data_IF_025965544909
#
_entry.id   IF_025965544909
#
_cell.length_a   1.000
_cell.length_b   1.000
_cell.length_c   1.000
_cell.angle_alpha   90.00
_cell.angle_beta   90.00
_cell.angle_gamma   90.00
#
_symmetry.space_group_name_H-M   'P 1'
#
loop_
_entity.id
_entity.type
_entity.pdbx_description
1 polymer ?
#
# COMPACT_ATOMS: atom_id res chain seq x y z
N UNK A 1 9.01 2.08 -4.10
CA UNK A 1 7.95 1.74 -4.38
C UNK A 1 7.32 1.44 -5.66
N UNK A 2 6.71 0.39 -6.48
CA UNK A 2 6.37 0.27 -7.38
C UNK A 2 4.39 0.37 -6.93
N UNK A 3 3.83 0.90 -8.13
CA UNK A 3 2.30 0.98 -8.51
C UNK A 3 1.64 -0.20 -7.40
N UNK A 4 0.41 -0.22 -6.60
CA UNK A 4 0.03 -1.73 -6.39
C UNK A 4 0.80 -2.38 -5.13
N UNK A 5 2.02 -1.59 -4.65
CA UNK A 5 2.84 -2.34 -3.85
C UNK A 5 1.71 -2.21 -2.14
N UNK A 6 1.88 -3.38 -1.73
CA UNK A 6 1.62 -2.99 -0.36
C UNK A 6 2.31 -3.24 0.86
N UNK A 7 2.78 -2.37 1.97
CA UNK A 7 3.70 -2.54 2.94
C UNK A 7 3.10 -2.80 4.19
N UNK A 8 3.42 -3.73 4.83
CA UNK A 8 2.68 -4.43 5.44
C UNK A 8 2.88 -3.40 6.93
N UNK A 9 1.80 -3.21 8.25
CA UNK A 9 2.43 -2.29 9.30
C UNK A 9 3.55 -2.81 9.88
N UNK A 10 4.15 -1.59 9.95
CA UNK A 10 5.63 -2.12 11.30
C UNK A 10 6.53 -2.36 10.14
N UNK A 11 6.55 -2.50 8.98
CA UNK A 11 7.39 -3.19 7.94
C UNK A 11 8.67 -1.86 7.30
N UNK A 12 9.82 -2.23 7.41
CA UNK A 12 11.02 -1.07 7.41
C UNK A 12 11.69 -1.01 6.02
N UNK A 13 10.57 -0.67 5.11
CA UNK A 13 12.08 -0.05 3.89
C UNK A 13 13.37 0.37 3.64
N UNK A 14 14.24 -0.25 4.24
CA UNK A 14 15.90 0.23 3.58
C UNK A 14 15.91 0.65 2.44
N UNK A 15 16.96 1.89 2.56
CA UNK A 15 17.80 2.76 1.29
C UNK A 15 17.86 1.33 0.70
N UNK A 16 17.84 2.19 -1.06
CA UNK A 16 18.09 1.02 -2.20
C UNK A 16 17.21 -0.31 -2.15
N UNK A 17 16.17 -0.28 -1.62
CA UNK A 17 15.39 -1.40 -1.60
C UNK A 17 14.48 -1.27 -2.71
N UNK A 18 14.64 -1.68 -3.66
CA UNK A 18 13.68 -1.97 -4.38
C UNK A 18 12.23 -2.69 -4.62
N UNK A 19 10.91 -2.37 -4.69
CA UNK A 19 9.85 -2.83 -4.21
C UNK A 19 9.22 -3.18 -5.71
N UNK A 20 8.70 -4.09 -6.16
CA UNK A 20 8.04 -4.40 -7.45
C UNK A 20 6.81 -4.01 -7.14
N UNK A 21 5.97 -3.85 -8.29
CA UNK A 21 4.51 -3.63 -8.34
C UNK A 21 3.74 -4.47 -8.06
N UNK A 22 2.63 -4.14 -7.49
CA UNK A 22 1.93 -5.10 -6.91
C UNK A 22 2.50 -6.47 -6.14
N UNK A 23 3.58 -5.99 -5.67
CA UNK A 23 4.01 -6.74 -4.31
C UNK A 23 3.46 -6.73 -2.77
N UNK A 24 3.54 -7.49 -1.90
CA UNK A 24 3.43 -7.40 -0.19
C UNK A 24 4.55 -7.80 0.25
N UNK A 25 4.82 -6.49 0.95
CA UNK A 25 6.53 -6.41 1.31
C UNK A 25 6.10 -6.29 2.68
N UNK A 26 6.84 -6.97 3.90
CA UNK A 26 6.59 -6.79 5.28
C UNK A 26 8.12 -7.27 5.55
N UNK A 27 8.19 -6.65 7.41
CA UNK A 27 8.97 -7.23 8.27
C UNK A 27 10.43 -5.82 8.26
N UNK A 28 10.87 -6.09 9.32
CA UNK A 28 12.48 -5.42 9.66
C UNK A 28 13.62 -6.26 9.45
N UNK A 29 14.84 -6.23 8.86
CA UNK A 29 14.40 -5.33 7.31
C UNK A 29 12.89 -5.84 6.38
N UNK A 30 12.62 -5.00 5.31
CA UNK A 30 11.42 -5.45 4.66
C UNK A 30 12.31 -6.90 3.79
N UNK A 31 11.09 -7.53 3.42
CA UNK A 31 11.74 -8.48 2.79
C UNK A 31 9.71 -8.83 1.23
N UNK A 32 10.42 -9.18 0.22
CA UNK A 32 9.49 -9.61 -0.34
C UNK A 32 8.23 -10.86 -0.35
N UNK A 33 7.31 -10.97 0.12
CA UNK A 33 6.42 -12.02 0.27
C UNK A 33 5.55 -12.56 -0.41
N UNK A 34 4.84 -12.07 -1.36
CA UNK A 34 4.19 -12.23 -2.30
C UNK A 34 3.52 -11.33 -3.29
N UNK A 35 2.49 -11.81 -4.17
CA UNK A 35 1.95 -10.65 -5.00
C UNK A 35 1.06 -10.69 -4.36
N UNK A 36 0.45 -9.06 -4.29
CA UNK A 36 -1.19 -8.85 -3.87
C UNK A 36 -1.82 -9.65 -4.64
N UNK A 37 -2.94 -9.65 -3.74
CA UNK A 37 -4.78 -10.62 -3.79
C UNK A 37 -5.43 -9.78 -5.19
N UNK A 38 -6.15 -10.45 -5.23
CA UNK A 38 -7.29 -10.23 -5.90
C UNK A 38 -8.61 -9.12 -4.43
N UNK A 39 -8.14 -9.88 -3.83
CA UNK A 39 -9.20 -9.05 -2.60
C UNK A 39 -8.55 -7.66 -2.32
N UNK A 40 -7.27 -7.84 -1.80
CA UNK A 40 -6.50 -6.59 -1.67
C UNK A 40 -6.88 -5.61 -2.97
N UNK A 41 -6.31 -6.13 -4.05
CA UNK A 41 -6.25 -5.27 -5.18
C UNK A 41 -7.73 -4.67 -5.16
N UNK A 42 -8.85 -4.95 -4.70
CA UNK A 42 -10.77 -4.93 -4.47
C UNK A 42 -10.67 -3.80 -3.38
N UNK A 43 -10.11 -4.04 -2.17
CA UNK A 43 -10.15 -3.00 -1.27
C UNK A 43 -9.53 -1.88 -1.60
N UNK A 44 -8.21 -1.72 -2.20
CA UNK A 44 -7.59 -0.54 -2.45
C UNK A 44 -8.58 0.20 -3.43
N UNK A 45 -9.00 -0.60 -4.43
CA UNK A 45 -10.40 0.04 -5.33
C UNK A 45 -11.29 0.93 -4.46
N UNK A 46 -11.51 0.30 -3.71
CA UNK A 46 -12.26 1.00 -2.74
C UNK A 46 -12.09 1.56 -1.91
N UNK A 47 -11.12 1.58 -0.86
CA UNK A 47 -10.42 2.47 0.08
C UNK A 47 -10.19 3.80 -0.64
N UNK A 48 -9.06 3.82 -1.52
CA UNK A 48 -8.56 4.79 -1.75
C UNK A 48 -9.30 5.87 -2.00
N UNK A 49 -10.71 5.97 -2.98
CA UNK A 49 -11.72 7.50 -3.52
C UNK A 49 -12.04 7.53 -1.89
N UNK A 50 -12.52 6.52 -1.21
CA UNK A 50 -13.19 6.77 0.02
C UNK A 50 -12.60 7.96 1.02
N UNK A 51 -11.10 7.55 1.24
CA UNK A 51 -10.61 8.69 1.50
C UNK A 51 -10.29 9.75 1.40
N UNK A 52 -10.38 10.13 -0.19
CA UNK A 52 -10.18 11.25 -0.94
C UNK A 52 -11.45 12.42 -0.69
N UNK A 53 -12.13 11.59 -0.68
CA UNK A 53 -13.96 12.22 -0.27
C UNK A 53 -13.82 12.24 0.74
N UNK A 54 -13.31 11.69 2.25
CA UNK A 54 -13.61 12.46 3.36
C UNK A 54 -12.38 13.55 3.89
N UNK A 55 -11.54 13.54 3.46
CA UNK A 55 -10.49 14.48 2.88
C UNK A 55 -11.03 16.07 2.54
N UNK A 56 -11.25 16.05 0.82
CA UNK A 56 -12.73 16.38 0.59
C UNK A 56 -13.47 17.45 1.60
N UNK A 57 -13.96 16.64 2.28
CA UNK A 57 -15.67 17.04 3.17
C UNK A 57 -14.61 17.86 4.37
N UNK A 58 -13.69 17.36 4.80
CA UNK A 58 -12.71 18.23 6.27
C UNK A 58 -12.38 19.08 5.57
N UNK A 59 -11.66 19.19 4.32
CA UNK A 59 -11.41 20.79 3.97
C UNK A 59 -12.27 21.92 3.58
N UNK A 60 -13.60 21.31 3.44
CA UNK A 60 -14.57 22.57 2.84
C UNK A 60 -15.19 22.85 4.06
N UNK A 61 -15.50 21.95 5.51
CA UNK A 61 -15.71 22.45 6.87
C UNK A 61 -14.62 23.76 7.13
#
# INVERSE_FOLDING_TARGET
IGDGAVIAAGCVVRQGFDVPPNTLVAGVPAKIIREVSAAERAFMAHSVPHYIETAETYLSE
#
